data_IF_032132859840
#
_entry.id   IF_032132859840
#
_cell.length_a   1.000
_cell.length_b   1.000
_cell.length_c   1.000
_cell.angle_alpha   90.00
_cell.angle_beta   90.00
_cell.angle_gamma   90.00
#
_symmetry.space_group_name_H-M   'P 1'
#
loop_
_entity.id
_entity.type
_entity.pdbx_description
1 polymer ?
#
# COMPACT_ATOMS: atom_id res chain seq x y z
N UNK A 1 0.45 -22.16 35.90
CA UNK A 1 0.75 -22.29 34.28
C UNK A 1 1.89 -23.06 33.86
N UNK A 2 1.85 -23.37 32.52
CA UNK A 2 2.49 -24.90 31.61
C UNK A 2 3.84 -24.46 32.14
N UNK A 3 4.47 -25.92 32.26
CA UNK A 3 6.05 -26.05 32.66
C UNK A 3 6.72 -26.68 31.46
N UNK A 4 5.94 -26.80 29.99
CA UNK A 4 6.41 -27.29 29.06
C UNK A 4 6.08 -26.83 27.63
N UNK A 5 6.86 -26.06 26.71
CA UNK A 5 6.66 -25.69 25.28
C UNK A 5 5.45 -26.13 25.15
N UNK A 6 4.86 -27.39 24.54
CA UNK A 6 3.88 -27.28 23.94
C UNK A 6 2.47 -27.46 25.08
N UNK A 7 2.70 -27.38 26.36
CA UNK A 7 1.93 -26.67 27.00
C UNK A 7 0.99 -25.48 27.09
N UNK A 8 2.64 -24.59 26.77
CA UNK A 8 2.58 -23.11 26.52
C UNK A 8 1.35 -22.99 25.09
N UNK A 9 1.86 -23.35 23.93
CA UNK A 9 1.61 -23.44 22.77
C UNK A 9 -0.20 -24.11 22.84
N UNK A 10 -0.50 -25.07 23.76
CA UNK A 10 -1.68 -25.43 24.25
C UNK A 10 -2.52 -24.30 24.81
N UNK A 11 -2.04 -23.82 26.03
CA UNK A 11 -2.94 -22.32 26.55
C UNK A 11 -2.78 -21.14 25.76
N UNK A 12 -2.46 -20.96 25.37
CA UNK A 12 -2.18 -19.73 24.28
C UNK A 12 -3.11 -20.05 22.88
N UNK A 13 -3.56 -20.91 22.48
CA UNK A 13 -4.39 -21.52 21.99
C UNK A 13 -5.69 -21.77 22.19
N UNK A 14 -6.18 -21.88 23.57
CA UNK A 14 -7.35 -21.93 24.11
C UNK A 14 -7.26 -20.42 24.37
N UNK A 15 -6.40 -19.94 25.28
CA UNK A 15 -6.90 -18.41 25.47
C UNK A 15 -6.68 -17.31 24.85
N UNK A 16 -6.30 -17.64 23.51
CA UNK A 16 -5.91 -16.44 22.85
C UNK A 16 -6.61 -16.28 21.17
N UNK A 17 -6.49 -17.90 20.85
CA UNK A 17 -7.04 -18.60 19.67
C UNK A 17 -7.69 -17.46 18.51
N UNK A 18 -8.83 -17.02 19.05
CA UNK A 18 -9.89 -16.00 18.36
C UNK A 18 -9.49 -14.85 18.76
N UNK A 19 -8.21 -14.34 19.10
CA UNK A 19 -7.83 -13.15 18.68
C UNK A 19 -6.75 -13.20 17.99
N UNK A 20 -6.19 -14.21 17.73
CA UNK A 20 -4.97 -14.15 16.82
C UNK A 20 -5.69 -14.80 15.22
N UNK A 21 -6.75 -15.38 15.12
CA UNK A 21 -7.42 -16.06 14.34
C UNK A 21 -8.28 -14.44 13.60
N UNK A 22 -9.17 -13.23 14.47
CA UNK A 22 -9.19 -12.37 14.21
C UNK A 22 -8.22 -11.45 13.51
N UNK A 23 -6.98 -11.45 14.21
CA UNK A 23 -6.13 -10.89 13.99
C UNK A 23 -5.19 -11.26 12.04
N UNK A 24 -5.28 -12.73 11.61
CA UNK A 24 -4.76 -13.14 10.93
C UNK A 24 -6.13 -12.78 9.62
N UNK A 25 -7.04 -12.84 10.18
CA UNK A 25 -8.31 -12.66 9.41
C UNK A 25 -8.42 -10.47 8.79
N UNK A 26 -7.86 -9.89 9.54
CA UNK A 26 -7.72 -8.39 9.58
C UNK A 26 -6.06 -8.26 8.22
N UNK A 27 -5.59 -9.40 8.60
CA UNK A 27 -4.41 -9.05 8.44
C UNK A 27 -4.36 -9.62 6.54
N UNK A 28 -5.13 -11.07 6.30
CA UNK A 28 -5.48 -11.54 4.60
C UNK A 28 -6.50 -10.25 4.18
N UNK A 29 -6.96 -9.78 4.92
CA UNK A 29 -8.39 -8.27 4.35
C UNK A 29 -7.47 -7.51 3.76
N UNK A 30 -6.94 -6.84 4.59
CA UNK A 30 -5.50 -5.79 4.15
C UNK A 30 -4.56 -6.15 3.16
N UNK A 31 -4.19 -7.56 3.46
CA UNK A 31 -3.19 -7.75 1.82
C UNK A 31 -4.27 -8.02 0.87
N UNK A 32 -5.50 -8.99 0.49
CA UNK A 32 -5.80 -9.33 -0.20
C UNK A 32 -6.28 -7.80 -1.03
N UNK A 33 -7.40 -7.20 -0.50
CA UNK A 33 -7.81 -5.85 -0.68
C UNK A 33 -6.59 -4.85 -1.27
N UNK A 34 -5.46 -4.28 -0.09
CA UNK A 34 -4.50 -3.85 -1.08
C UNK A 34 -3.89 -4.19 -2.00
N UNK A 35 -3.15 -5.65 -2.00
CA UNK A 35 -3.11 -5.91 -3.53
C UNK A 35 -4.09 -6.15 -4.98
N UNK A 36 -4.92 -6.11 -4.53
CA UNK A 36 -6.10 -6.01 -5.59
C UNK A 36 -6.10 -4.46 -6.05
N UNK A 37 -6.09 -3.56 -5.28
CA UNK A 37 -6.36 -2.41 -5.57
C UNK A 37 -5.50 -1.72 -6.13
N UNK A 38 -3.65 -2.05 -5.35
CA UNK A 38 -2.73 -1.93 -5.79
C UNK A 38 -2.15 -2.07 -7.15
N UNK A 39 -2.41 -3.71 -7.57
CA UNK A 39 -2.77 -4.24 -9.32
C UNK A 39 -3.15 -3.30 -10.05
N UNK A 40 -4.17 -2.74 -9.49
CA UNK A 40 -5.16 -2.11 -10.34
C UNK A 40 -4.47 -0.70 -10.63
N UNK A 41 -3.73 0.13 -9.02
CA UNK A 41 -2.55 1.36 -9.74
C UNK A 41 -1.58 1.02 -10.08
N UNK A 42 -1.03 -0.16 -10.43
CA UNK A 42 0.14 -0.52 -10.75
C UNK A 42 0.14 -0.76 -12.58
N UNK A 43 -1.31 -1.67 -12.66
CA UNK A 43 -1.51 -2.00 -14.33
C UNK A 43 -1.54 -0.26 -15.08
N UNK A 44 -2.24 0.92 -14.11
CA UNK A 44 -2.96 1.87 -15.13
C UNK A 44 -1.56 2.44 -15.14
N UNK A 45 -0.43 2.55 -14.36
CA UNK A 45 0.96 3.54 -14.07
C UNK A 45 1.30 3.10 -15.16
N UNK A 46 1.82 1.41 -15.40
CA UNK A 46 2.37 1.25 -16.15
C UNK A 46 1.94 1.27 -17.91
N UNK A 47 0.97 1.16 -18.08
CA UNK A 47 0.14 1.46 -19.62
C UNK A 47 0.78 2.75 -19.97
N UNK A 48 0.51 3.91 -18.59
CA UNK A 48 0.70 5.23 -18.85
C UNK A 48 2.51 5.42 -19.42
N UNK A 49 3.25 4.48 -18.75
CA UNK A 49 4.58 4.53 -18.89
C UNK A 49 5.34 3.54 -20.22
N UNK A 50 4.00 2.97 -20.56
CA UNK A 50 4.45 2.49 -21.75
C UNK A 50 3.63 2.89 -23.35
N UNK A 51 3.31 4.21 -23.29
CA UNK A 51 2.77 4.72 -24.15
C UNK A 51 4.02 5.05 -24.98
N UNK A 52 3.84 4.73 -26.22
CA UNK A 52 5.08 5.36 -27.16
C UNK A 52 4.78 6.40 -27.50
N UNK A 53 5.74 7.71 -27.83
CA UNK A 53 5.57 9.05 -28.18
C UNK A 53 5.75 8.65 -29.87
N UNK A 54 4.75 8.79 -30.59
CA UNK A 54 4.53 8.97 -31.99
C UNK A 54 5.27 10.06 -32.82
N UNK A 55 6.01 10.18 -33.29
CA UNK A 55 6.66 11.06 -33.97
C UNK A 55 5.93 12.53 -35.00
N UNK A 56 4.45 11.88 -35.19
CA UNK A 56 3.65 12.80 -35.80
C UNK A 56 2.35 13.48 -34.86
N UNK A 57 2.76 12.75 -33.58
CA UNK A 57 1.95 13.31 -32.35
C UNK A 57 2.27 15.04 -31.92
N UNK A 58 1.03 15.86 -31.64
CA UNK A 58 1.38 17.40 -31.55
C UNK A 58 2.24 17.84 -30.37
N UNK A 59 2.90 18.56 -30.33
CA UNK A 59 3.71 18.87 -29.29
C UNK A 59 3.37 19.26 -28.48
N UNK A 60 2.26 19.41 -27.70
CA UNK A 60 1.14 19.58 -26.65
C UNK A 60 1.09 18.28 -26.12
N UNK A 61 0.62 17.11 -26.79
CA UNK A 61 0.09 15.63 -26.51
C UNK A 61 1.76 14.88 -25.94
N UNK A 62 2.68 15.40 -26.60
CA UNK A 62 4.07 14.44 -26.37
C UNK A 62 4.67 15.30 -25.23
N UNK A 63 4.17 16.62 -24.84
CA UNK A 63 4.65 17.48 -23.61
C UNK A 63 4.04 16.94 -22.23
N UNK A 64 2.39 16.94 -22.67
CA UNK A 64 1.57 16.15 -21.30
C UNK A 64 2.07 14.66 -20.69
N UNK A 65 2.30 13.54 -21.50
CA UNK A 65 2.69 12.41 -21.96
C UNK A 65 3.99 12.24 -21.30
N UNK A 66 4.67 13.09 -21.65
CA UNK A 66 6.58 13.27 -21.14
C UNK A 66 6.31 13.47 -19.87
N UNK A 67 5.69 14.58 -19.25
CA UNK A 67 5.16 15.50 -18.02
C UNK A 67 4.80 14.20 -17.11
N UNK A 68 3.60 13.51 -17.46
CA UNK A 68 2.86 12.52 -16.69
C UNK A 68 3.94 11.65 -16.11
N UNK A 69 4.91 11.03 -17.25
CA UNK A 69 5.32 9.95 -17.14
C UNK A 69 6.57 10.27 -15.97
N UNK A 70 7.14 11.10 -16.07
CA UNK A 70 8.12 11.84 -15.14
C UNK A 70 7.14 12.21 -13.55
N UNK A 71 6.21 12.21 -13.54
CA UNK A 71 5.60 12.46 -12.04
C UNK A 71 5.03 11.23 -11.84
N UNK A 72 4.76 10.49 -12.48
CA UNK A 72 4.17 8.77 -12.34
C UNK A 72 5.81 7.91 -11.78
N UNK A 73 6.87 8.11 -12.21
CA UNK A 73 7.91 8.11 -12.27
C UNK A 73 8.85 8.26 -10.70
N UNK A 74 8.55 9.64 -10.25
CA UNK A 74 8.74 9.98 -8.95
C UNK A 74 8.11 9.30 -8.26
N UNK A 75 6.74 9.35 -8.10
CA UNK A 75 6.02 8.40 -7.02
C UNK A 75 6.15 7.25 -7.21
N UNK A 76 6.92 6.75 -8.47
CA UNK A 76 7.60 5.37 -8.03
C UNK A 76 8.34 5.31 -7.10
N UNK A 77 9.28 5.82 -7.25
CA UNK A 77 10.53 5.85 -7.21
C UNK A 77 10.57 6.84 -5.64
N UNK A 78 9.78 7.34 -4.93
CA UNK A 78 9.85 7.92 -3.35
C UNK A 78 8.77 6.55 -2.80
N UNK A 79 7.88 5.76 -3.76
CA UNK A 79 7.00 4.62 -2.90
C UNK A 79 8.02 3.24 -2.73
N UNK A 80 8.65 3.26 -3.58
CA UNK A 80 9.39 2.17 -3.62
C UNK A 80 11.13 2.60 -2.40
N UNK A 81 11.42 3.82 -2.67
CA UNK A 81 12.28 4.37 -1.20
C UNK A 81 12.23 4.47 -0.03
N UNK A 82 11.12 4.61 0.13
CA UNK A 82 10.24 4.67 1.76
C UNK A 82 9.80 3.42 2.72
N UNK A 83 10.27 3.31 3.64
CA UNK A 83 9.77 2.08 4.12
C UNK A 83 8.29 2.37 4.85
N UNK A 84 7.81 1.15 4.15
CA UNK A 84 6.26 0.92 4.79
C UNK A 84 5.40 1.48 6.01
N UNK A 85 6.58 1.11 6.91
CA UNK A 85 6.45 1.60 8.35
C UNK A 85 6.47 3.48 8.49
N UNK A 86 7.03 4.02 7.48
CA UNK A 86 7.09 5.45 7.65
C UNK A 86 5.74 5.59 7.03
N UNK A 87 5.60 5.22 5.91
CA UNK A 87 4.60 5.88 4.94
C UNK A 87 3.20 5.44 5.92
N UNK A 88 3.12 4.46 6.84
CA UNK A 88 1.99 4.12 7.64
C UNK A 88 1.81 5.32 9.00
N UNK A 89 2.96 5.92 9.45
CA UNK A 89 3.37 6.76 10.33
C UNK A 89 2.86 8.22 9.91
N UNK A 90 3.41 8.35 8.53
CA UNK A 90 3.11 9.59 8.29
C UNK A 90 1.71 9.85 7.41
N UNK A 91 1.11 8.77 7.20
CA UNK A 91 -0.64 8.58 6.71
C UNK A 91 -1.83 8.88 8.05
N UNK A 92 -1.29 8.15 8.68
CA UNK A 92 -1.86 8.19 10.29
C UNK A 92 -1.74 9.39 11.10
N UNK A 93 -0.90 9.41 11.47
CA UNK A 93 -0.31 10.82 12.41
C UNK A 93 -0.07 11.76 11.59
N UNK A 94 0.75 12.07 10.24
CA UNK A 94 0.78 13.06 9.88
C UNK A 94 -0.62 14.15 9.23
N UNK A 95 -1.15 13.39 8.94
CA UNK A 95 -2.43 13.73 8.39
C UNK A 95 -3.88 14.00 9.70
N UNK A 96 -3.43 13.33 10.76
CA UNK A 96 -4.19 14.11 12.22
C UNK A 96 -3.25 15.64 12.53
N UNK A 97 -2.11 15.28 12.61
CA UNK A 97 -1.57 16.73 12.89
C UNK A 97 -1.44 18.04 12.02
N UNK A 98 -1.32 17.48 11.03
CA UNK A 98 -1.39 18.50 9.84
C UNK A 98 -2.51 19.17 9.51
N UNK A 99 -3.38 18.11 8.84
CA UNK A 99 -4.69 18.41 8.28
C UNK A 99 -5.99 17.92 9.24
N UNK A 100 -5.97 18.02 10.81
CA UNK A 100 -6.85 17.69 11.24
C UNK A 100 -7.95 16.32 10.95
N UNK A 101 -7.45 15.47 10.01
CA UNK A 101 -8.14 14.37 9.44
C UNK A 101 -8.30 13.18 10.31
N UNK A 102 -9.38 12.84 11.50
CA UNK A 102 -9.29 11.79 11.83
C UNK A 102 -9.86 10.58 11.26
N UNK A 103 -8.29 9.49 10.69
CA UNK A 103 -8.62 8.28 10.08
C UNK A 103 -8.67 7.38 10.98
N UNK A 104 -9.50 6.41 10.44
CA UNK A 104 -9.45 4.53 11.25
C UNK A 104 -7.89 4.32 10.86
N UNK A 105 -7.69 3.69 11.39
CA UNK A 105 -6.73 3.03 11.68
C UNK A 105 -6.33 1.65 9.82
N UNK A 106 -7.68 1.26 10.35
CA UNK A 106 -8.12 0.30 8.77
C UNK A 106 -7.69 1.05 7.77
N UNK A 107 -8.72 2.01 7.49
CA UNK A 107 -8.68 2.89 5.99
C UNK A 107 -6.97 2.94 5.73
N UNK A 108 -6.03 3.93 6.69
CA UNK A 108 -4.93 4.28 6.46
C UNK A 108 -4.34 2.83 6.38
N UNK A 109 -4.13 1.81 6.57
CA UNK A 109 -3.43 0.08 6.05
C UNK A 109 -4.36 0.21 4.59
N UNK A 110 -5.20 0.27 4.62
CA UNK A 110 -5.58 -0.01 3.12
C UNK A 110 -5.01 1.00 2.08
N UNK A 111 -5.26 1.91 2.68
CA UNK A 111 -4.50 2.93 1.56
C UNK A 111 -3.01 3.18 1.72
N UNK A 112 -2.36 3.28 2.34
CA UNK A 112 -0.57 2.88 2.72
C UNK A 112 -0.29 1.39 1.83
N UNK A 113 -1.15 0.55 2.35
CA UNK A 113 -0.78 -1.04 1.57
C UNK A 113 -0.99 -0.70 0.07
N UNK A 114 -2.34 -0.38 -0.47
CA UNK A 114 -2.28 -0.06 -2.06
C UNK A 114 -1.94 0.76 -2.46
N UNK A 115 -1.28 1.68 -2.72
CA UNK A 115 -0.33 2.51 -3.28
C UNK A 115 1.23 2.16 -3.11
N UNK A 116 1.41 1.68 -1.97
CA UNK A 116 3.12 1.07 -2.04
C UNK A 116 2.69 0.07 -2.79
N UNK A 117 2.16 -1.18 -2.78
CA UNK A 117 1.99 -2.64 -3.78
C UNK A 117 1.33 -1.63 -5.09
N UNK A 118 0.60 -0.74 -5.27
CA UNK A 118 0.80 -0.48 -6.96
C UNK A 118 2.18 0.23 -7.53
N UNK A 119 2.89 0.93 -6.59
CA UNK A 119 3.75 1.59 -6.71
C UNK A 119 4.95 0.40 -7.33
N UNK A 120 5.01 -0.69 -6.37
CA UNK A 120 6.14 -2.25 -6.82
C UNK A 120 5.36 -2.42 -7.91
N UNK A 121 4.02 -2.82 -8.26
CA UNK A 121 3.19 -3.71 -9.77
C UNK A 121 3.61 -2.65 -10.68
N UNK A 122 3.91 -1.31 -10.91
CA UNK A 122 4.31 -0.45 -11.91
C UNK A 122 5.71 -0.92 -12.89
#
# INVERSE_FOLDING_TARGET
MPTTFFGWVYFLMEEYGSVLLTGAGVTLLLAVVGTFIGCLIGLVVGIIQTIPMEDNDSAFKKGAIKCLQRLLDAYVEVFRGTPMIVQAMVVYYGAMSVFNIDMSPMFAGFFVVSINTGAYMA
#
